data_IF_596502468770
#
_entry.id   IF_596502468770
#
_cell.length_a   1.000
_cell.length_b   1.000
_cell.length_c   1.000
_cell.angle_alpha   90.00
_cell.angle_beta   90.00
_cell.angle_gamma   90.00
#
_symmetry.space_group_name_H-M   'P 1'
#
loop_
_entity.id
_entity.type
_entity.pdbx_description
1 polymer ?
#
# COMPACT_ATOMS: atom_id res chain seq x y z
N UNK A 1 18.43 -25.10 17.63
CA UNK A 1 17.59 -23.43 17.89
C UNK A 1 16.60 -23.57 18.79
N UNK A 2 16.37 -22.44 19.62
CA UNK A 2 15.88 -22.76 21.62
C UNK A 2 14.48 -21.96 21.03
N UNK A 3 13.08 -22.77 21.64
CA UNK A 3 12.02 -22.24 21.31
C UNK A 3 11.67 -21.01 21.26
N UNK A 4 12.39 -20.08 22.39
CA UNK A 4 12.60 -18.94 22.37
C UNK A 4 12.50 -18.25 21.60
N UNK A 5 13.30 -18.50 20.45
CA UNK A 5 13.84 -17.88 19.23
C UNK A 5 12.66 -17.37 17.94
N UNK A 6 12.12 -18.90 18.30
CA UNK A 6 11.02 -18.67 16.96
C UNK A 6 9.72 -18.43 17.85
N UNK A 7 9.59 -18.19 19.03
CA UNK A 7 8.29 -17.23 19.54
C UNK A 7 8.77 -15.72 19.63
N UNK A 8 10.03 -15.17 19.21
CA UNK A 8 10.58 -13.93 19.02
C UNK A 8 10.15 -13.79 17.60
N UNK A 9 10.40 -14.22 16.47
CA UNK A 9 10.40 -14.61 15.42
C UNK A 9 9.06 -14.48 15.08
N UNK A 10 8.22 -14.95 15.35
CA UNK A 10 6.48 -14.94 15.17
C UNK A 10 6.03 -13.59 15.84
N UNK A 11 6.45 -13.04 17.15
CA UNK A 11 6.00 -11.65 17.28
C UNK A 11 6.50 -10.86 16.83
N UNK A 12 7.70 -10.68 16.20
CA UNK A 12 8.23 -9.87 15.14
C UNK A 12 7.61 -9.92 13.94
N UNK A 13 7.02 -11.17 13.34
CA UNK A 13 6.63 -11.09 11.92
C UNK A 13 4.91 -10.70 12.12
N UNK A 14 4.17 -10.97 13.18
CA UNK A 14 3.19 -10.79 13.51
C UNK A 14 2.77 -9.17 13.52
N UNK A 15 3.93 -8.56 14.36
CA UNK A 15 4.24 -6.77 14.30
C UNK A 15 4.11 -6.33 13.27
N UNK A 16 5.02 -6.97 12.20
CA UNK A 16 5.74 -6.38 11.09
C UNK A 16 4.35 -6.32 10.04
N UNK A 17 3.56 -7.81 10.06
CA UNK A 17 2.03 -7.61 9.14
C UNK A 17 1.16 -6.99 9.46
N UNK A 18 1.34 -6.24 11.08
CA UNK A 18 0.13 -5.15 11.44
C UNK A 18 0.74 -3.86 11.32
N UNK A 19 2.38 -3.68 11.03
CA UNK A 19 2.57 -1.86 10.18
C UNK A 19 2.40 -2.04 9.06
N UNK A 20 2.54 -3.40 8.34
CA UNK A 20 2.14 -3.32 7.07
C UNK A 20 0.69 -3.56 6.39
N UNK A 21 -0.22 -3.06 7.31
CA UNK A 21 -0.98 -3.34 6.85
C UNK A 21 -1.81 -2.29 7.04
N UNK A 22 -1.42 -1.55 8.14
CA UNK A 22 -1.95 0.00 8.59
C UNK A 22 -1.17 1.06 7.34
N UNK A 23 0.13 0.46 7.13
CA UNK A 23 0.53 1.11 6.26
C UNK A 23 0.15 1.45 4.43
N UNK A 24 -0.56 -0.02 4.02
CA UNK A 24 -1.77 -0.35 3.03
C UNK A 24 -2.39 0.50 3.17
N UNK A 25 -3.40 0.36 4.44
CA UNK A 25 -4.79 0.84 4.55
C UNK A 25 -4.67 2.94 4.53
N UNK A 26 -3.37 3.47 5.22
CA UNK A 26 -3.30 4.83 4.70
C UNK A 26 -2.99 5.09 3.32
N UNK A 27 -2.07 4.60 2.53
CA UNK A 27 -2.06 4.28 1.23
C UNK A 27 -2.98 4.71 0.16
N UNK A 28 -4.06 3.12 0.57
CA UNK A 28 -5.25 3.30 -0.15
C UNK A 28 -6.41 4.56 -0.09
N UNK A 29 -6.27 5.03 1.30
CA UNK A 29 -7.14 6.33 1.58
C UNK A 29 -6.78 7.43 1.03
N UNK A 30 -4.72 7.55 1.19
CA UNK A 30 -4.06 8.91 0.27
C UNK A 30 -4.93 8.44 -1.53
N UNK A 31 -4.34 7.21 -1.91
CA UNK A 31 -5.15 7.02 -3.22
C UNK A 31 -6.05 7.43 -3.79
N UNK A 32 -7.39 7.16 -3.16
CA UNK A 32 -8.50 7.58 -3.87
C UNK A 32 -8.88 8.92 -2.90
N UNK A 33 -7.96 9.98 -2.42
CA UNK A 33 -7.75 11.40 -2.15
C UNK A 33 -7.37 11.84 -3.30
N UNK A 34 -5.89 11.51 -3.73
CA UNK A 34 -5.79 11.81 -4.92
C UNK A 34 -6.29 11.97 -6.16
N UNK A 35 -7.10 10.80 -6.34
CA UNK A 35 -8.28 10.26 -7.70
C UNK A 35 -9.05 11.38 -8.20
N UNK A 36 -9.29 11.59 -6.75
CA UNK A 36 -10.51 12.96 -6.44
C UNK A 36 -10.04 14.14 -7.00
N UNK A 37 -9.21 14.57 -6.39
CA UNK A 37 -8.01 15.66 -6.94
C UNK A 37 -7.96 15.68 -8.07
N UNK A 38 -7.58 14.70 -8.76
CA UNK A 38 -7.52 14.48 -10.03
C UNK A 38 -8.49 14.58 -10.92
N UNK A 39 -9.70 13.94 -10.20
CA UNK A 39 -11.23 14.32 -10.84
C UNK A 39 -11.25 15.81 -11.30
N UNK A 40 -10.92 16.58 -10.29
CA UNK A 40 -11.36 17.68 -9.77
C UNK A 40 -10.79 18.55 -11.12
N UNK A 41 -9.01 18.75 -10.84
CA UNK A 41 -8.35 19.27 -12.00
C UNK A 41 -8.79 18.96 -13.27
N UNK A 42 -9.07 17.94 -13.65
CA UNK A 42 -9.49 17.31 -14.95
C UNK A 42 -10.39 18.57 -15.63
N UNK A 43 -11.81 18.56 -14.51
CA UNK A 43 -12.88 19.14 -15.21
C UNK A 43 -12.44 20.60 -15.34
N UNK A 44 -11.63 21.31 -14.13
CA UNK A 44 -11.23 22.57 -14.11
C UNK A 44 -10.37 22.84 -15.45
N UNK A 45 -9.25 22.08 -15.95
CA UNK A 45 -8.32 22.23 -16.56
C UNK A 45 -9.43 21.95 -18.36
N UNK A 46 -10.35 21.14 -18.58
CA UNK A 46 -11.34 21.47 -19.54
C UNK A 46 -11.82 22.56 -19.36
N UNK A 47 -12.19 23.37 -18.60
CA UNK A 47 -12.89 24.69 -18.31
C UNK A 47 -11.65 25.84 -18.88
N UNK A 48 -10.48 25.70 -18.96
CA UNK A 48 -9.56 26.08 -18.95
C UNK A 48 -8.80 27.17 -17.31
N UNK A 49 -9.35 26.28 -16.07
CA UNK A 49 -9.43 26.88 -15.31
C UNK A 49 -8.13 26.89 -14.30
N UNK A 50 -7.53 26.26 -14.82
CA UNK A 50 -6.00 25.64 -14.51
C UNK A 50 -4.90 25.27 -15.87
N UNK A 51 -3.83 25.49 -15.40
CA UNK A 51 -2.81 25.46 -17.10
C UNK A 51 -2.21 23.90 -17.19
N UNK A 52 -1.70 23.68 -18.27
CA UNK A 52 -1.69 22.05 -18.37
C UNK A 52 -0.49 21.58 -17.79
N UNK A 53 0.27 22.40 -16.82
CA UNK A 53 1.33 21.88 -15.79
C UNK A 53 0.80 21.65 -14.85
N UNK A 54 -0.40 22.73 -13.83
CA UNK A 54 -1.11 22.01 -13.26
C UNK A 54 -1.96 21.35 -13.02
N UNK A 55 -2.32 20.55 -14.39
CA UNK A 55 -3.07 19.63 -14.55
C UNK A 55 -1.85 18.68 -14.43
N UNK A 56 -1.26 18.23 -14.71
CA UNK A 56 -0.12 17.68 -15.00
C UNK A 56 0.36 16.92 -13.27
N UNK A 57 0.50 18.11 -12.38
CA UNK A 57 1.44 17.82 -11.72
C UNK A 57 0.01 17.51 -10.73
N UNK A 58 -1.33 17.36 -10.45
CA UNK A 58 -2.07 16.70 -10.11
C UNK A 58 -2.42 14.83 -10.90
N UNK A 59 -2.07 15.04 -11.96
CA UNK A 59 -2.03 13.53 -12.64
C UNK A 59 -0.49 12.60 -12.40
N UNK A 60 0.80 13.25 -11.59
CA UNK A 60 1.52 13.04 -11.26
C UNK A 60 1.42 12.57 -9.96
N UNK A 61 0.91 12.96 -9.20
CA UNK A 61 0.67 13.04 -7.85
C UNK A 61 -0.64 11.90 -7.81
N UNK A 62 -1.70 11.57 -8.29
CA UNK A 62 -2.56 10.54 -8.33
C UNK A 62 -1.87 9.12 -8.60
N UNK A 63 -0.99 9.69 -9.94
CA UNK A 63 -0.59 8.27 -10.04
C UNK A 63 0.56 7.72 -9.06
N UNK A 64 1.78 8.84 -8.49
CA UNK A 64 2.23 8.05 -7.53
C UNK A 64 1.45 8.31 -6.07
N UNK A 65 0.83 8.70 -6.07
CA UNK A 65 -0.29 7.91 -4.79
C UNK A 65 -0.77 6.26 -5.29
N UNK A 66 -1.08 5.69 -6.21
CA UNK A 66 -1.39 4.66 -6.98
C UNK A 66 -0.42 3.65 -6.61
N UNK A 67 0.56 4.13 -7.36
CA UNK A 67 1.89 3.03 -7.24
C UNK A 67 2.53 2.87 -5.92
N UNK A 68 2.05 3.88 -4.82
CA UNK A 68 2.76 3.91 -3.50
C UNK A 68 1.55 2.94 -3.08
N UNK A 69 0.50 2.75 -3.04
CA UNK A 69 -0.80 1.93 -2.72
C UNK A 69 0.01 0.61 -2.92
N UNK A 70 -0.34 0.18 -4.25
CA UNK A 70 0.12 -0.82 -5.13
C UNK A 70 1.37 -1.71 -3.97
N UNK A 71 2.46 -1.12 -3.88
CA UNK A 71 3.82 -1.12 -3.37
C UNK A 71 3.47 -1.70 -1.95
N UNK A 72 2.44 -0.44 -0.84
CA UNK A 72 2.25 -0.93 0.55
C UNK A 72 1.34 -2.28 0.55
N UNK A 73 0.61 -2.69 -0.56
CA UNK A 73 -0.42 -3.57 -1.01
C UNK A 73 0.36 -5.18 -0.83
N UNK A 74 1.62 -5.08 -1.70
CA UNK A 74 2.58 -5.83 -2.33
C UNK A 74 3.43 -6.22 -0.94
N UNK A 75 3.72 -5.29 0.03
CA UNK A 75 4.66 -5.78 1.25
C UNK A 75 3.71 -6.40 1.84
N UNK A 76 2.37 -5.81 2.34
CA UNK A 76 1.60 -6.48 3.39
C UNK A 76 1.22 -7.63 3.30
N UNK A 77 0.84 -8.40 2.02
CA UNK A 77 0.91 -9.40 1.59
C UNK A 77 2.31 -10.44 1.63
N UNK A 78 3.30 -9.91 1.42
CA UNK A 78 4.52 -10.80 1.14
C UNK A 78 4.72 -11.00 3.27
N UNK A 79 4.32 -9.96 3.77
CA UNK A 79 4.17 -9.91 5.25
C UNK A 79 3.47 -10.71 6.07
N UNK A 80 2.16 -11.02 5.02
CA UNK A 80 1.26 -12.12 5.31
C UNK A 80 1.69 -13.32 5.49
N UNK A 81 1.85 -13.84 4.62
CA UNK A 81 2.38 -15.30 3.79
C UNK A 81 3.61 -15.73 4.73
N UNK A 82 4.69 -14.55 5.39
CA UNK A 82 5.98 -14.90 6.27
C UNK A 82 4.87 -15.46 7.75
N UNK A 83 4.19 -14.64 8.11
CA UNK A 83 3.19 -14.92 9.34
C UNK A 83 2.38 -16.64 8.66
N UNK A 84 1.85 -16.52 7.63
CA UNK A 84 1.30 -17.93 7.47
C UNK A 84 2.12 -19.08 7.16
N UNK A 85 3.31 -18.87 6.65
CA UNK A 85 4.19 -20.04 7.19
C UNK A 85 5.05 -20.05 8.44
N UNK A 86 4.74 -19.70 9.42
CA UNK A 86 5.03 -19.45 10.55
C UNK A 86 3.44 -20.31 11.75
N UNK A 87 3.03 -20.47 10.72
CA UNK A 87 1.58 -21.05 11.13
C UNK A 87 1.12 -22.21 10.58
N UNK A 88 2.36 -22.74 9.85
CA UNK A 88 2.45 -24.10 8.94
C UNK A 88 1.81 -24.25 7.87
N UNK A 89 1.31 -23.21 7.01
CA UNK A 89 1.03 -22.84 5.87
C UNK A 89 2.37 -22.56 4.99
N UNK A 90 2.69 -23.55 3.95
CA UNK A 90 4.08 -23.72 2.86
C UNK A 90 3.64 -22.49 2.17
N UNK A 91 4.31 -21.72 1.34
CA UNK A 91 4.46 -20.68 0.57
C UNK A 91 3.64 -21.29 -1.00
N UNK A 92 4.00 -22.46 -1.11
CA UNK A 92 3.36 -23.03 -2.41
C UNK A 92 1.69 -22.42 -2.16
N UNK A 93 1.35 -23.25 -1.03
CA UNK A 93 0.05 -23.24 -0.86
C UNK A 93 -0.92 -21.74 -0.59
N UNK A 94 -0.03 -20.84 -0.32
CA UNK A 94 -0.55 -19.47 0.35
C UNK A 94 -1.53 -18.51 -1.46
N UNK A 95 -1.51 -19.05 -2.29
CA UNK A 95 -1.59 -17.99 -3.74
C UNK A 95 -3.23 -18.95 -4.40
#
# INVERSE_FOLDING_TARGET
QTLRQVEAEVRRAAQDKQAAFAAYRQAEKRAALQEEAYRLNKKKFQQGLVSPLDFRKASEQCLNAKSACLQNELQYRIKDSVLAYFSGIPYIEQF
#
